data_IF_248472014579
#
_entry.id   IF_248472014579
#
_cell.length_a   1.000
_cell.length_b   1.000
_cell.length_c   1.000
_cell.angle_alpha   90.00
_cell.angle_beta   90.00
_cell.angle_gamma   90.00
#
_symmetry.space_group_name_H-M   'P 1'
#
loop_
_entity.id
_entity.type
_entity.pdbx_description
1 polymer ?
#
# COMPACT_ATOMS: atom_id res chain seq x y z
N UNK A 1 23.58 -4.45 -18.37
CA UNK A 1 22.57 -4.63 -17.15
C UNK A 1 23.44 -4.98 -15.83
N UNK A 2 23.34 -4.64 -14.94
CA UNK A 2 23.53 -4.91 -13.43
C UNK A 2 23.16 -6.23 -12.97
N UNK A 3 23.96 -7.35 -12.93
CA UNK A 3 24.02 -8.84 -12.55
C UNK A 3 23.10 -9.04 -10.90
N UNK A 4 22.82 -7.94 -10.31
CA UNK A 4 22.48 -7.48 -9.32
C UNK A 4 20.55 -7.06 -9.38
N UNK A 5 20.33 -6.38 -10.22
CA UNK A 5 19.13 -6.43 -11.01
C UNK A 5 18.30 -7.18 -11.33
N UNK A 6 19.30 -7.90 -12.36
CA UNK A 6 18.79 -9.49 -12.87
C UNK A 6 18.20 -10.05 -11.90
N UNK A 7 18.84 -10.57 -10.53
CA UNK A 7 18.90 -11.27 -9.56
C UNK A 7 17.62 -11.14 -8.55
N UNK A 8 17.70 -9.69 -8.48
CA UNK A 8 16.39 -9.09 -8.06
C UNK A 8 15.21 -8.86 -8.90
N UNK A 9 15.34 -8.94 -10.18
CA UNK A 9 13.76 -9.34 -10.64
C UNK A 9 13.05 -10.68 -10.93
N UNK A 10 14.40 -11.83 -10.87
CA UNK A 10 13.83 -13.38 -10.94
C UNK A 10 13.32 -13.88 -9.38
N UNK A 11 14.26 -13.06 -8.55
CA UNK A 11 13.44 -13.12 -7.00
C UNK A 11 11.96 -13.07 -7.07
N UNK A 12 11.52 -11.85 -8.09
CA UNK A 12 10.21 -10.92 -7.74
C UNK A 12 9.27 -11.61 -8.88
N UNK A 13 9.51 -11.80 -10.12
CA UNK A 13 9.18 -12.85 -11.26
C UNK A 13 8.61 -14.12 -10.95
N UNK A 14 8.45 -14.41 -9.83
CA UNK A 14 8.40 -15.85 -9.69
C UNK A 14 6.77 -16.03 -9.51
N UNK A 15 6.22 -17.30 -9.85
CA UNK A 15 5.04 -18.21 -10.70
C UNK A 15 4.65 -18.23 -8.80
N UNK A 16 5.08 -19.58 -8.31
CA UNK A 16 4.50 -19.53 -7.00
C UNK A 16 4.69 -18.07 -6.15
N UNK A 17 3.25 -17.47 -5.81
CA UNK A 17 3.45 -16.02 -4.72
C UNK A 17 3.81 -16.74 -3.53
N UNK A 18 3.78 -17.81 -3.03
CA UNK A 18 4.60 -17.76 -1.65
C UNK A 18 6.29 -18.19 -1.89
N UNK A 19 6.94 -18.13 -2.96
CA UNK A 19 8.23 -18.32 -2.85
C UNK A 19 8.66 -16.69 -3.79
N UNK A 20 8.05 -15.88 -3.79
CA UNK A 20 8.11 -14.18 -4.31
C UNK A 20 8.62 -13.61 -3.34
N UNK A 21 10.05 -13.24 -3.03
CA UNK A 21 10.52 -12.14 -2.08
C UNK A 21 9.60 -10.96 -1.47
N UNK A 22 9.37 -11.06 -0.29
CA UNK A 22 9.13 -9.93 0.18
C UNK A 22 9.30 -8.68 0.09
N UNK A 23 8.44 -8.01 0.72
CA UNK A 23 9.35 -5.88 0.60
C UNK A 23 10.09 -5.88 1.23
N UNK A 24 10.75 -6.32 2.53
CA UNK A 24 11.30 -6.21 3.69
C UNK A 24 12.75 -6.96 3.04
N UNK A 25 12.47 -8.16 2.68
CA UNK A 25 13.58 -8.72 1.72
C UNK A 25 14.14 -7.92 0.25
N UNK A 26 13.49 -7.21 -0.17
CA UNK A 26 14.16 -6.80 -1.61
C UNK A 26 14.50 -5.61 -1.12
N UNK A 27 13.80 -4.77 0.01
CA UNK A 27 14.95 -3.55 0.20
C UNK A 27 16.02 -3.93 1.01
N UNK A 28 16.61 -5.47 1.66
CA UNK A 28 17.70 -5.34 1.79
C UNK A 28 18.25 -5.89 0.79
N UNK A 29 18.00 -5.89 -0.42
CA UNK A 29 18.86 -6.39 -1.75
C UNK A 29 19.88 -5.69 -2.13
N UNK A 30 21.33 -6.50 -2.81
CA UNK A 30 22.25 -5.76 -2.87
C UNK A 30 21.92 -4.53 -3.76
N UNK A 31 21.30 -4.86 -4.78
CA UNK A 31 20.77 -3.83 -5.97
C UNK A 31 20.16 -2.76 -5.06
N UNK A 32 19.72 -2.83 -4.39
CA UNK A 32 18.84 -1.25 -3.38
C UNK A 32 19.86 -0.91 -2.32
N UNK A 33 21.46 -1.49 -2.05
CA UNK A 33 21.91 -1.32 -0.82
C UNK A 33 22.48 0.34 -0.31
N UNK A 34 22.93 1.20 -1.70
CA UNK A 34 22.93 2.43 -2.28
C UNK A 34 21.78 3.31 -1.31
N UNK A 35 20.70 2.85 -1.70
CA UNK A 35 19.55 3.73 -1.12
C UNK A 35 18.73 3.07 0.08
N UNK A 36 18.61 1.58 0.65
CA UNK A 36 18.07 1.43 1.80
C UNK A 36 18.29 2.03 2.93
N UNK A 37 17.66 2.71 3.65
CA UNK A 37 17.07 3.26 5.02
C UNK A 37 16.62 2.97 5.61
N UNK A 38 16.56 2.10 6.79
CA UNK A 38 15.39 1.78 7.89
C UNK A 38 14.70 3.02 8.41
N UNK A 39 15.64 4.01 7.90
CA UNK A 39 14.75 5.00 9.35
C UNK A 39 14.12 5.88 8.38
N UNK A 40 13.95 5.91 7.08
CA UNK A 40 13.16 6.40 6.04
C UNK A 40 12.41 5.34 5.05
N UNK A 41 11.85 4.18 5.79
CA UNK A 41 10.75 3.33 5.51
C UNK A 41 10.12 2.82 6.55
N UNK A 42 9.48 4.00 6.99
CA UNK A 42 8.62 3.69 7.74
C UNK A 42 7.14 2.45 7.88
N UNK A 43 6.81 1.55 8.71
CA UNK A 43 6.12 1.16 8.33
C UNK A 43 4.09 1.75 9.09
N UNK A 44 3.36 1.22 8.19
CA UNK A 44 2.44 2.04 8.25
C UNK A 44 1.56 1.77 9.99
N UNK A 45 0.62 2.50 10.59
CA UNK A 45 0.62 2.39 12.25
C UNK A 45 -0.38 1.37 12.58
N UNK A 46 -0.93 0.78 11.50
CA UNK A 46 -1.53 -0.57 11.59
C UNK A 46 -2.31 -0.97 10.33
N UNK A 47 -3.63 -2.44 10.43
CA UNK A 47 -3.91 -2.89 9.34
C UNK A 47 -5.03 -1.74 8.82
N UNK A 48 -5.20 -1.73 7.46
CA UNK A 48 -6.00 -1.15 7.16
C UNK A 48 -7.75 -1.92 7.03
N UNK A 49 -8.71 -0.93 7.24
CA UNK A 49 -9.75 -1.56 7.67
C UNK A 49 -10.71 -1.89 6.17
N UNK A 50 -11.20 -3.13 5.69
CA UNK A 50 -11.58 -2.57 4.56
C UNK A 50 -13.13 -3.46 4.49
N UNK A 51 -13.75 -3.31 5.88
CA UNK A 51 -15.10 -3.32 6.01
C UNK A 51 -15.94 -2.68 5.03
N UNK A 52 -15.71 -1.25 4.31
CA UNK A 52 -16.64 -1.19 3.21
C UNK A 52 -16.95 -1.89 2.15
N UNK A 53 -16.05 -3.19 1.98
CA UNK A 53 -15.96 -4.25 0.63
C UNK A 53 -16.64 -5.14 1.27
N UNK A 54 -17.14 -5.06 2.07
CA UNK A 54 -18.36 -6.24 3.01
C UNK A 54 -19.61 -6.20 1.52
N UNK A 55 -19.95 -7.61 1.23
CA UNK A 55 -21.18 -7.47 0.37
C UNK A 55 -22.84 -6.72 0.85
N UNK A 56 -22.65 -6.36 1.88
CA UNK A 56 -23.70 -5.54 3.13
C UNK A 56 -23.74 -4.36 2.94
N UNK A 57 -22.50 -3.81 2.03
CA UNK A 57 -22.57 -2.27 1.96
C UNK A 57 -23.62 -1.74 0.31
N UNK A 58 -24.39 -1.13 0.95
CA UNK A 58 -24.82 -0.39 -0.64
C UNK A 58 -24.72 0.19 -1.17
N UNK A 59 -24.88 0.93 -2.28
CA UNK A 59 -24.58 2.42 -2.64
C UNK A 59 -24.84 3.61 -1.93
N UNK A 60 -26.05 3.30 -1.11
CA UNK A 60 -26.22 4.22 -0.31
C UNK A 60 -25.65 4.78 1.18
N UNK A 61 -25.06 3.33 1.38
CA UNK A 61 -23.74 3.27 2.78
C UNK A 61 -22.76 4.14 2.22
N UNK A 62 -21.97 3.85 1.05
CA UNK A 62 -21.18 4.36 0.20
C UNK A 62 -20.73 5.54 0.18
N UNK A 63 -22.04 6.42 -0.47
CA UNK A 63 -22.43 7.97 -0.55
C UNK A 63 -22.08 8.33 0.78
N UNK A 64 -22.99 7.63 1.91
CA UNK A 64 -22.98 8.25 3.30
C UNK A 64 -21.29 8.66 3.73
N UNK A 65 -20.87 6.91 3.59
CA UNK A 65 -18.87 7.13 4.15
C UNK A 65 -18.55 7.94 3.17
N UNK A 66 -18.26 8.20 2.11
CA UNK A 66 -17.52 9.84 1.12
C UNK A 66 -18.20 10.79 1.74
N UNK A 67 -19.61 10.94 1.89
CA UNK A 67 -19.92 12.60 2.38
C UNK A 67 -19.26 12.44 3.63
N UNK A 68 -19.84 11.81 4.46
CA UNK A 68 -18.68 11.83 5.71
C UNK A 68 -17.60 11.99 6.38
N UNK A 69 -16.45 11.51 5.15
CA UNK A 69 -15.12 11.88 4.72
C UNK A 69 -14.89 12.80 4.82
N UNK A 70 -15.93 13.64 3.37
CA UNK A 70 -15.95 14.84 2.91
C UNK A 70 -16.05 15.95 4.04
N UNK A 71 -17.27 16.12 4.75
CA UNK A 71 -17.65 16.75 5.59
C UNK A 71 -17.00 16.82 6.56
N UNK A 72 -16.07 15.82 7.50
CA UNK A 72 -14.40 15.79 7.95
C UNK A 72 -13.83 17.08 7.74
N UNK A 73 -13.30 17.00 6.08
CA UNK A 73 -12.02 17.87 5.82
C UNK A 73 -12.61 19.17 5.53
N UNK A 74 -14.16 19.66 5.36
CA UNK A 74 -14.67 20.75 4.54
C UNK A 74 -16.05 20.91 5.94
N UNK A 75 -15.03 21.51 6.94
CA UNK A 75 -16.44 21.89 7.85
C UNK A 75 -17.33 22.74 7.53
N UNK A 76 -17.34 23.55 6.53
CA UNK A 76 -17.96 24.66 5.87
C UNK A 76 -18.57 24.27 4.66
N UNK A 77 -20.20 24.15 4.56
CA UNK A 77 -20.54 23.94 3.95
C UNK A 77 -20.12 25.30 2.52
N UNK A 78 -19.99 24.84 1.24
CA UNK A 78 -19.93 26.11 0.23
C UNK A 78 -21.47 26.51 0.74
N UNK A 79 -21.78 28.15 1.05
CA UNK A 79 -22.40 29.16 0.85
C UNK A 79 -23.78 29.04 -0.32
N UNK A 80 -24.55 28.77 0.09
CA UNK A 80 -26.12 28.49 -0.79
C UNK A 80 -25.80 29.84 -1.54
#
# INVERSE_FOLDING_TARGET
MSPEALDLLEKMLIFDPNKRITVDEALCHPYLSSLHDINDEPVGPGQFNFDFEQPTCTEEHIKELIWRESVKFNPDPPSQ
#
